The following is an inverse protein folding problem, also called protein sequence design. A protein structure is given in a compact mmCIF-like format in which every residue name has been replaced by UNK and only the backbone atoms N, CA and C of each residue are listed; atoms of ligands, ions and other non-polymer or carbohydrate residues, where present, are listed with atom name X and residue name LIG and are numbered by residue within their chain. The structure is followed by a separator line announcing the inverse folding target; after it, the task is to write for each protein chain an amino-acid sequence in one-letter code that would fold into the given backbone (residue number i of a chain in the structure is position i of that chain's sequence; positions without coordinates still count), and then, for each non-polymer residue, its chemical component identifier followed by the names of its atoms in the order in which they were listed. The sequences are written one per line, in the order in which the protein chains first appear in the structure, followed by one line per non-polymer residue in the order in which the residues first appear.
data_IF_454201056634
#
_entry.id   IF_454201056634
#
_cell.length_a   1.000
_cell.length_b   1.000
_cell.length_c   1.000
_cell.angle_alpha   90.00
_cell.angle_beta   90.00
_cell.angle_gamma   90.00
#
_symmetry.space_group_name_H-M   'P 1'
#
loop_
_entity.id
_entity.type
_entity.pdbx_description
1 polymer ?
#
# COMPACT_ATOMS: atom_id res chain seq x y z
N UNK A 1 6.01 -25.90 10.12
CA UNK A 1 5.15 -25.72 9.95
C UNK A 1 3.55 -25.63 10.93
N UNK A 2 2.58 -25.61 11.45
CA UNK A 2 1.60 -26.16 12.32
C UNK A 2 0.91 -27.40 11.60
N UNK A 3 0.77 -28.81 12.62
CA UNK A 3 -0.27 -29.52 11.58
C UNK A 3 -1.01 -29.87 10.64
N UNK A 4 -2.05 -28.82 11.02
CA UNK A 4 -3.60 -28.43 10.78
C UNK A 4 -2.79 -27.72 9.10
N UNK A 5 -1.99 -26.41 9.01
CA UNK A 5 -1.61 -25.73 8.18
C UNK A 5 -1.02 -27.19 6.61
N UNK A 6 -0.41 -28.25 7.50
CA UNK A 6 -0.02 -29.43 6.48
C UNK A 6 -1.24 -29.85 5.72
N UNK A 7 -2.05 -30.69 6.69
CA UNK A 7 -3.53 -31.07 6.26
C UNK A 7 -4.23 -29.96 5.28
N UNK A 8 -4.16 -28.43 5.37
CA UNK A 8 -4.70 -27.81 4.58
C UNK A 8 -4.09 -27.65 3.08
N UNK A 9 -3.06 -27.51 2.89
CA UNK A 9 -1.88 -27.34 2.03
C UNK A 9 -2.24 -28.90 1.30
N UNK A 10 -2.53 -29.95 1.92
CA UNK A 10 -2.46 -31.48 1.57
C UNK A 10 -3.52 -32.27 1.43
N UNK A 11 -4.55 -31.10 1.40
CA UNK A 11 -6.03 -31.76 2.01
C UNK A 11 -6.42 -32.62 0.91
N UNK A 12 -6.11 -32.56 -0.05
CA UNK A 12 -6.23 -33.59 -1.63
C UNK A 12 -5.22 -34.90 -1.81
N UNK A 13 -4.00 -34.70 -0.96
CA UNK A 13 -3.71 -36.00 -0.67
C UNK A 13 -3.64 -36.85 0.50
N UNK A 14 -4.31 -36.04 1.39
CA UNK A 14 -4.57 -36.66 2.66
C UNK A 14 -5.99 -37.73 3.02
N UNK A 15 -5.38 -39.04 3.27
CA UNK A 15 -6.79 -40.24 2.32
C UNK A 15 -7.69 -39.75 3.24
N UNK A 16 -7.71 -39.61 4.94
CA UNK A 16 -8.95 -39.01 5.71
C UNK A 16 -9.67 -37.88 5.46
N UNK A 17 -8.71 -36.94 5.16
CA UNK A 17 -9.12 -35.76 5.16
C UNK A 17 -10.21 -35.04 3.79
N UNK A 18 -9.20 -35.45 2.53
CA UNK A 18 -9.85 -35.20 1.24
C UNK A 18 -10.56 -34.10 0.78
N UNK A 19 -10.44 -33.06 1.65
CA UNK A 19 -11.13 -31.62 1.98
C UNK A 19 -10.60 -30.63 2.40
N UNK A 20 -10.86 -29.53 2.11
CA UNK A 20 -10.59 -28.06 2.92
C UNK A 20 -10.94 -27.87 3.92
N UNK A 21 -12.60 -28.19 4.06
CA UNK A 21 -13.45 -27.70 4.74
C UNK A 21 -13.65 -28.92 5.93
N UNK A 22 -13.51 -29.81 5.83
CA UNK A 22 -13.19 -30.94 7.24
C UNK A 22 -12.07 -30.54 7.71
N UNK A 23 -10.76 -29.70 7.41
CA UNK A 23 -9.60 -29.39 7.76
C UNK A 23 -10.28 -28.26 8.52
N UNK A 24 -10.87 -27.35 8.76
CA UNK A 24 -11.19 -26.34 9.13
C UNK A 24 -11.99 -26.65 10.01
N UNK A 25 -12.81 -27.60 10.13
CA UNK A 25 -14.14 -27.76 10.86
C UNK A 25 -13.10 -28.37 12.16
N UNK A 26 -12.58 -29.70 11.73
CA UNK A 26 -11.36 -30.07 12.42
C UNK A 26 -10.51 -29.07 13.69
N UNK A 27 -10.02 -28.23 12.72
CA UNK A 27 -9.16 -27.12 13.11
C UNK A 27 -9.69 -26.51 14.03
N UNK A 28 -10.79 -25.97 13.99
CA UNK A 28 -11.71 -25.02 14.95
C UNK A 28 -12.92 -26.13 15.67
N UNK A 29 -13.07 -27.12 15.50
CA UNK A 29 -13.82 -27.78 16.02
C UNK A 29 -15.77 -27.08 15.79
N UNK A 30 -15.77 -26.68 14.83
CA UNK A 30 -16.95 -26.45 14.58
C UNK A 30 -18.58 -27.48 14.42
N UNK A 31 -17.77 -28.34 14.46
CA UNK A 31 -18.46 -30.20 14.63
C UNK A 31 -19.05 -30.01 16.14
N UNK A 32 -18.60 -29.03 17.25
CA UNK A 32 -18.95 -29.13 18.52
C UNK A 32 -19.37 -27.87 19.22
N UNK A 33 -19.87 -26.84 17.49
CA UNK A 33 -20.78 -25.81 17.96
C UNK A 33 -21.68 -25.79 17.83
N UNK A 34 -22.92 -25.49 18.97
CA UNK A 34 -23.94 -25.48 18.80
C UNK A 34 -24.38 -24.10 18.35
N UNK A 35 -25.01 -23.57 17.24
CA UNK A 35 -25.30 -22.12 16.60
C UNK A 35 -26.34 -21.02 17.52
N UNK A 36 -26.30 -20.18 18.18
CA UNK A 36 -26.95 -19.77 19.66
C UNK A 36 -28.37 -18.61 18.38
N UNK A 37 -28.67 -19.24 17.21
CA UNK A 37 -29.66 -18.57 16.89
C UNK A 37 -31.24 -18.69 17.54
N UNK A 38 -31.17 -19.36 18.29
CA UNK A 38 -32.80 -19.74 19.04
C UNK A 38 -32.17 -18.08 20.24
N UNK A 39 -31.26 -18.20 21.02
CA UNK A 39 -30.88 -17.61 22.01
C UNK A 39 -31.17 -15.88 21.57
N UNK A 40 -30.43 -15.51 20.05
CA UNK A 40 -30.54 -13.91 19.72
C UNK A 40 -32.67 -13.96 19.25
N UNK A 41 -32.82 -14.93 18.84
CA UNK A 41 -34.40 -14.75 18.24
C UNK A 41 -35.04 -16.15 18.87
N UNK A 42 -35.66 -16.10 19.95
CA UNK A 42 -36.35 -17.44 20.43
C UNK A 42 -38.16 -17.37 20.00
N UNK A 43 -38.38 -16.28 19.36
CA UNK A 43 -39.76 -16.43 18.35
C UNK A 43 -40.06 -16.66 17.30
N UNK A 44 -39.01 -16.60 16.42
CA UNK A 44 -39.16 -17.22 15.01
C UNK A 44 -38.59 -18.82 15.21
N UNK A 45 -39.03 -19.45 14.31
CA UNK A 45 -39.07 -21.05 14.54
C UNK A 45 -37.67 -21.55 14.05
N UNK A 46 -37.18 -20.91 12.94
CA UNK A 46 -35.56 -21.04 12.37
C UNK A 46 -35.30 -19.98 13.76
N UNK A 47 -35.33 -19.49 14.79
CA UNK A 47 -34.46 -18.33 15.03
C UNK A 47 -33.78 -17.06 14.23
N UNK A 48 -32.61 -16.43 14.92
CA UNK A 48 -32.19 -15.61 13.89
C UNK A 48 -31.21 -15.83 13.05
N UNK A 49 -31.73 -15.65 11.21
CA UNK A 49 -31.26 -15.99 10.12
C UNK A 49 -29.96 -15.48 10.15
N UNK A 50 -29.14 -14.69 11.09
CA UNK A 50 -28.20 -14.02 10.85
C UNK A 50 -27.47 -14.96 12.02
N UNK A 51 -27.75 -15.09 12.82
CA UNK A 51 -26.51 -15.82 13.87
C UNK A 51 -26.86 -18.07 13.37
N UNK A 52 -27.90 -18.40 12.70
CA UNK A 52 -28.24 -19.32 12.29
C UNK A 52 -26.80 -20.04 11.78
N UNK A 53 -26.16 -21.10 11.55
CA UNK A 53 -25.04 -21.23 11.20
C UNK A 53 -25.35 -22.26 10.00
N UNK A 54 -25.40 -21.61 8.60
CA UNK A 54 -26.01 -22.77 7.36
C UNK A 54 -24.56 -23.63 6.64
N UNK A 55 -25.05 -24.52 6.33
CA UNK A 55 -23.66 -25.19 5.83
C UNK A 55 -23.69 -24.89 4.21
N UNK A 56 -22.63 -24.69 4.24
CA UNK A 56 -22.44 -24.29 1.91
C UNK A 56 -22.86 -25.68 1.47
N UNK A 57 -24.02 -25.30 0.58
CA UNK A 57 -23.73 -25.68 -0.59
C UNK A 57 -22.99 -25.95 -1.94
N UNK A 58 -21.52 -25.57 -1.30
CA UNK A 58 -20.47 -25.98 -2.37
C UNK A 58 -19.49 -26.33 -0.94
N UNK A 59 -18.88 -27.24 -1.21
CA UNK A 59 -17.47 -28.12 -0.55
C UNK A 59 -16.38 -27.18 -0.37
N UNK A 60 -15.66 -27.59 -1.73
CA UNK A 60 -14.11 -27.24 -1.48
C UNK A 60 -13.83 -27.31 -3.15
N UNK A 61 -12.99 -26.67 -3.66
CA UNK A 61 -12.01 -26.62 -4.82
C UNK A 61 -11.75 -28.25 -5.25
N UNK A 62 -11.55 -29.10 -4.03
CA UNK A 62 -11.12 -30.42 -4.08
C UNK A 62 -12.47 -31.12 -4.95
N UNK A 63 -13.73 -31.18 -4.30
CA UNK A 63 -14.72 -32.08 -4.29
C UNK A 63 -16.03 -31.05 -5.61
N UNK A 64 -15.73 -30.14 -5.31
CA UNK A 64 -16.38 -29.21 -6.39
C UNK A 64 -15.54 -28.42 -7.37
N UNK A 65 -14.41 -28.72 -8.60
CA UNK A 65 -13.43 -27.59 -8.96
C UNK A 65 -14.33 -26.86 -9.93
N UNK A 66 -15.37 -27.59 -10.64
CA UNK A 66 -15.57 -26.91 -11.43
C UNK A 66 -16.34 -25.28 -10.82
N UNK A 67 -17.09 -25.48 -9.90
CA UNK A 67 -17.28 -23.97 -9.36
C UNK A 67 -16.22 -23.52 -9.21
N UNK A 68 -14.98 -23.57 -8.81
CA UNK A 68 -13.91 -22.78 -8.86
C UNK A 68 -13.21 -21.99 -10.29
N UNK A 69 -13.43 -23.06 -11.21
CA UNK A 69 -12.74 -22.43 -12.50
C UNK A 69 -13.10 -20.49 -12.73
N UNK A 70 -14.10 -20.49 -12.50
CA UNK A 70 -14.26 -18.56 -12.59
C UNK A 70 -13.16 -17.72 -12.38
N UNK A 71 -12.75 -18.23 -10.60
CA UNK A 71 -12.56 -17.69 -9.62
C UNK A 71 -10.80 -18.15 -10.02
N UNK A 72 -10.16 -18.88 -10.89
CA UNK A 72 -8.98 -18.81 -11.66
C UNK A 72 -8.41 -18.33 -12.44
N UNK A 73 -8.27 -16.75 -11.55
CA UNK A 73 -7.62 -15.78 -12.39
C UNK A 73 -6.28 -15.43 -12.52
N UNK A 74 -5.08 -16.26 -13.66
CA UNK A 74 -4.23 -15.55 -14.25
C UNK A 74 -4.35 -14.14 -14.00
N UNK A 75 -4.01 -13.25 -12.86
CA UNK A 75 -3.36 -12.31 -12.53
C UNK A 75 -2.82 -11.75 -13.43
N UNK A 76 -2.34 -10.83 -14.32
CA UNK A 76 -1.31 -10.23 -14.89
C UNK A 76 -0.76 -9.68 -13.95
N UNK A 77 1.01 -10.12 -14.12
CA UNK A 77 1.82 -9.65 -13.38
C UNK A 77 2.05 -8.25 -13.36
N UNK A 78 1.59 -7.46 -12.54
CA UNK A 78 1.42 -6.19 -12.88
C UNK A 78 2.90 -5.46 -13.03
N UNK A 79 3.59 -4.75 -13.70
CA UNK A 79 4.15 -4.00 -14.15
C UNK A 79 4.58 -3.17 -13.07
N UNK A 80 5.87 -3.51 -12.54
CA UNK A 80 6.84 -3.09 -11.48
C UNK A 80 5.92 -1.20 -11.76
N UNK A 81 5.62 -0.76 -11.18
CA UNK A 81 5.54 0.56 -11.00
C UNK A 81 6.51 1.45 -10.28
N UNK A 82 7.25 3.11 -10.69
CA UNK A 82 8.49 3.35 -10.44
C UNK A 82 8.95 2.97 -8.81
N UNK A 83 10.05 2.97 -8.00
CA UNK A 83 10.30 2.60 -6.85
C UNK A 83 10.36 4.10 -5.68
N UNK A 84 9.46 3.90 -4.94
CA UNK A 84 9.44 5.10 -4.01
C UNK A 84 10.96 5.27 -3.32
N UNK A 85 11.57 6.87 -2.88
CA UNK A 85 12.48 7.29 -3.16
C UNK A 85 13.21 6.34 -0.57
N UNK A 86 14.09 5.79 -1.09
CA UNK A 86 14.80 5.84 0.19
C UNK A 86 15.16 6.56 1.02
N UNK A 87 14.79 6.74 1.93
CA UNK A 87 14.57 8.05 3.48
C UNK A 87 15.73 7.72 4.27
N UNK A 88 16.62 8.54 4.48
CA UNK A 88 17.32 8.28 5.61
C UNK A 88 16.40 8.56 7.33
N UNK A 89 16.59 7.83 8.17
CA UNK A 89 16.23 8.34 9.37
C UNK A 89 16.55 9.78 9.30
N UNK A 90 15.18 10.38 9.71
CA UNK A 90 14.92 11.86 10.33
C UNK A 90 14.11 11.93 11.96
N UNK A 91 14.29 13.01 12.55
CA UNK A 91 13.97 13.41 13.64
C UNK A 91 12.75 14.57 13.16
N UNK A 92 11.23 14.32 13.78
CA UNK A 92 10.47 15.46 13.42
C UNK A 92 10.59 16.77 14.02
N UNK A 93 11.01 17.89 13.14
CA UNK A 93 11.06 18.86 12.83
C UNK A 93 9.70 19.68 13.52
N UNK A 94 10.40 20.92 14.18
CA UNK A 94 8.54 21.88 14.20
C UNK A 94 7.91 22.02 12.74
N UNK A 95 8.85 22.12 11.68
CA UNK A 95 8.20 22.25 10.60
C UNK A 95 7.03 21.02 9.92
N UNK A 96 8.14 19.65 10.67
CA UNK A 96 7.21 18.89 9.81
C UNK A 96 5.63 18.40 11.54
N UNK A 97 5.94 18.55 11.95
CA UNK A 97 4.76 18.79 12.86
C UNK A 97 3.97 19.88 12.69
N UNK A 98 3.58 20.57 11.98
CA UNK A 98 2.86 21.41 11.70
C UNK A 98 2.30 21.12 10.50
N UNK A 99 3.68 20.45 9.73
CA UNK A 99 2.43 19.41 8.45
C UNK A 99 1.48 18.63 8.77
N UNK A 100 2.39 17.71 9.91
CA UNK A 100 1.18 16.76 10.75
C UNK A 100 -0.18 17.20 10.61
N UNK A 101 -0.12 18.30 11.56
CA UNK A 101 -1.49 19.27 12.49
C UNK A 101 -2.23 19.52 10.95
N UNK A 102 -1.25 19.99 10.10
CA UNK A 102 -2.34 20.56 8.74
C UNK A 102 -2.95 19.38 7.79
N UNK A 103 -2.23 18.81 8.05
CA UNK A 103 -2.54 17.41 6.83
C UNK A 103 -4.14 17.03 7.87
N UNK A 104 -3.65 16.21 9.32
CA UNK A 104 -4.73 16.09 9.98
C UNK A 104 -6.04 16.65 10.58
N UNK A 105 -6.08 18.35 9.84
CA UNK A 105 -7.26 18.45 9.95
C UNK A 105 -7.58 18.72 8.36
N UNK A 106 -7.37 18.72 7.36
CA UNK A 106 -7.51 18.63 6.18
C UNK A 106 -8.31 17.20 6.19
N UNK A 107 -7.54 16.18 6.68
CA UNK A 107 -8.52 14.94 6.44
C UNK A 107 -9.52 14.70 7.16
N UNK A 108 -9.72 15.22 8.40
CA UNK A 108 -11.11 15.13 8.99
C UNK A 108 -12.15 16.35 8.37
N UNK A 109 -11.75 17.32 7.80
CA UNK A 109 -12.93 18.32 6.89
C UNK A 109 -12.92 17.42 5.00
N UNK A 110 -12.13 16.62 4.85
CA UNK A 110 -12.61 16.13 3.70
C UNK A 110 -13.81 14.73 4.03
N UNK A 111 -13.03 14.15 5.13
CA UNK A 111 -13.69 13.02 5.70
C UNK A 111 -15.37 13.64 5.87
N UNK A 112 -15.59 14.70 6.43
CA UNK A 112 -16.83 15.05 6.82
C UNK A 112 -17.50 15.84 5.37
N UNK A 113 -16.55 15.93 4.15
CA UNK A 113 -17.28 16.92 3.25
C UNK A 113 -17.75 15.69 2.30
N UNK A 114 -17.15 14.11 2.85
CA UNK A 114 -17.43 13.01 1.65
C UNK A 114 -18.70 12.15 2.15
N UNK A 115 -18.26 12.18 3.69
CA UNK A 115 -19.44 10.96 4.25
C UNK A 115 -19.54 11.60 5.34
N UNK A 116 -19.37 12.81 5.41
CA UNK A 116 -20.48 13.63 6.75
C UNK A 116 -19.77 13.28 8.44
N UNK A 117 -20.22 13.45 9.01
CA UNK A 117 -19.66 14.00 10.61
C UNK A 117 -19.75 12.23 11.53
N UNK A 118 -20.44 11.19 10.90
CA UNK A 118 -21.20 10.24 11.33
C UNK A 118 -19.59 8.83 11.01
N UNK A 119 -19.67 9.33 9.98
CA UNK A 119 -18.19 8.69 9.78
C UNK A 119 -16.71 8.93 10.29
N UNK A 120 -16.81 10.04 10.28
CA UNK A 120 -15.40 11.06 11.01
C UNK A 120 -15.63 10.01 12.50
N UNK A 121 -16.55 10.48 13.33
CA UNK A 121 -17.15 9.04 14.44
C UNK A 121 -16.60 8.04 14.64
N UNK A 122 -17.14 7.55 13.42
CA UNK A 122 -17.30 5.69 13.36
C UNK A 122 -15.97 4.96 12.81
N UNK A 123 -15.43 5.81 11.60
CA UNK A 123 -14.56 5.31 11.09
C UNK A 123 -13.18 5.98 11.17
N UNK A 124 -12.92 7.23 11.77
CA UNK A 124 -12.48 8.47 11.62
C UNK A 124 -11.71 8.97 9.98
N UNK A 125 -10.71 9.71 10.83
CA UNK A 125 -10.00 10.81 9.01
C UNK A 125 -9.42 9.25 7.89
N UNK A 126 -9.00 8.34 8.33
CA UNK A 126 -8.08 7.24 8.40
C UNK A 126 -8.78 7.13 6.57
N UNK A 127 -10.02 6.88 6.31
CA UNK A 127 -11.19 7.00 5.30
C UNK A 127 -10.65 7.16 3.82
N UNK A 128 -9.89 8.79 4.28
CA UNK A 128 -9.55 9.47 3.50
C UNK A 128 -8.37 9.31 2.87
N UNK A 129 -7.21 9.29 4.33
CA UNK A 129 -6.06 8.98 3.54
C UNK A 129 -5.35 8.36 4.95
N UNK A 130 -4.81 7.14 5.04
CA UNK A 130 -4.19 6.50 6.01
C UNK A 130 -3.15 7.04 6.76
N UNK A 131 -3.08 6.97 8.37
CA UNK A 131 -1.70 7.38 9.35
C UNK A 131 -0.50 6.81 7.60
N UNK A 132 -0.30 5.72 7.91
CA UNK A 132 0.85 5.71 6.86
C UNK A 132 1.43 6.57 5.82
N UNK A 133 -0.08 6.80 4.90
CA UNK A 133 0.60 8.08 3.75
C UNK A 133 0.52 9.26 4.88
N UNK A 134 0.14 9.60 5.79
CA UNK A 134 0.38 10.83 6.16
C UNK A 134 1.89 11.27 6.48
N UNK A 135 1.79 9.85 7.55
CA UNK A 135 3.16 9.53 7.96
C UNK A 135 4.73 9.93 6.78
N UNK A 136 4.64 8.77 5.88
CA UNK A 136 5.24 9.07 4.87
C UNK A 136 5.26 10.31 3.68
N UNK A 137 4.10 11.35 3.97
CA UNK A 137 4.44 12.31 3.15
C UNK A 137 5.38 13.46 3.24
N UNK A 138 4.89 13.54 5.51
CA UNK A 138 5.66 14.10 5.83
C UNK A 138 7.20 13.80 5.88
N UNK A 139 7.37 12.65 5.88
CA UNK A 139 9.49 12.31 5.57
C UNK A 139 9.06 12.81 4.39
N UNK A 140 8.79 12.33 3.58
CA UNK A 140 9.13 12.89 1.89
C UNK A 140 9.12 14.66 1.56
N UNK A 141 8.42 15.43 2.46
CA UNK A 141 8.49 16.89 2.26
C UNK A 141 9.95 17.35 3.36
N UNK A 142 9.63 16.76 4.36
CA UNK A 142 11.19 16.93 4.96
C UNK A 142 12.46 16.93 4.29
N UNK A 143 11.96 15.57 3.03
CA UNK A 143 13.49 15.78 2.29
C UNK A 143 12.93 16.32 1.04
N UNK A 144 11.94 16.90 0.80
CA UNK A 144 12.01 17.63 -0.19
C UNK A 144 11.60 17.05 -1.65
N UNK A 145 11.34 15.90 -1.07
CA UNK A 145 10.76 14.81 -2.80
C UNK A 145 9.69 14.95 -3.19
N UNK A 146 8.97 15.48 -2.80
CA UNK A 146 7.02 15.82 -3.66
C UNK A 146 7.14 17.09 -3.82
N UNK A 147 7.36 17.44 -5.04
CA UNK A 147 7.02 18.75 -5.92
C UNK A 147 6.06 18.75 -6.67
N UNK A 148 5.59 17.67 -7.14
CA UNK A 148 4.18 17.77 -7.72
C UNK A 148 3.16 16.24 -7.39
N UNK A 149 1.97 16.10 -7.93
CA UNK A 149 1.27 15.13 -7.76
C UNK A 149 1.97 14.33 -7.94
N UNK A 150 2.53 13.76 -9.34
CA UNK A 150 3.15 12.95 -9.87
C UNK A 150 3.97 12.20 -8.74
N UNK A 151 4.91 12.90 -8.55
CA UNK A 151 5.77 12.51 -6.88
C UNK A 151 5.19 12.62 -6.07
N UNK A 152 4.26 12.69 -5.67
CA UNK A 152 2.76 12.51 -4.40
C UNK A 152 2.71 11.03 -4.92
N UNK A 153 1.85 10.98 -5.78
CA UNK A 153 1.96 9.53 -6.30
C UNK A 153 3.13 8.27 -6.33
N UNK A 154 4.30 8.70 -6.62
CA UNK A 154 5.21 7.58 -7.03
C UNK A 154 5.38 7.33 -5.55
N UNK A 155 5.94 8.19 -4.84
CA UNK A 155 6.19 7.79 -2.91
C UNK A 155 4.83 7.73 -2.10
N UNK A 156 4.22 7.74 -1.94
CA UNK A 156 3.00 7.25 -1.57
C UNK A 156 2.59 6.37 -1.80
N UNK A 157 2.26 5.79 -3.67
CA UNK A 157 1.63 5.11 -3.83
C UNK A 157 -0.22 5.01 -3.27
N UNK A 158 -0.73 6.33 -3.06
CA UNK A 158 -1.87 6.66 -2.76
C UNK A 158 -2.94 6.98 -3.52
N UNK A 159 -3.91 5.98 -3.68
CA UNK A 159 -5.08 6.17 -4.82
C UNK A 159 -5.99 7.56 -5.11
N UNK A 160 -5.70 8.36 -4.01
CA UNK A 160 -5.85 9.67 -3.82
C UNK A 160 -5.69 10.89 -4.51
N UNK A 161 -4.16 10.25 -4.62
CA UNK A 161 -3.21 11.15 -4.81
C UNK A 161 -3.62 12.11 -6.04
N UNK A 162 -4.64 11.24 -6.97
CA UNK A 162 -4.98 12.12 -8.40
C UNK A 162 -5.72 12.83 -7.94
N UNK A 163 -6.76 12.74 -7.05
CA UNK A 163 -7.67 13.31 -6.78
C UNK A 163 -7.82 14.57 -5.60
N UNK A 164 -6.41 14.45 -5.06
CA UNK A 164 -6.48 15.44 -3.69
C UNK A 164 -5.03 15.57 -3.76
N UNK A 165 -4.37 15.57 -4.50
CA UNK A 165 -2.99 15.64 -4.64
C UNK A 165 -2.56 17.28 -4.79
N UNK A 166 -3.57 18.18 -5.83
CA UNK A 166 -2.86 19.11 -5.96
C UNK A 166 -3.23 20.52 -4.25
N UNK A 167 -4.21 19.83 -3.63
CA UNK A 167 -4.71 20.53 -2.04
C UNK A 167 -3.65 20.01 -1.56
N UNK A 168 -2.97 18.50 -1.54
CA UNK A 168 -2.01 18.12 -0.22
C UNK A 168 -0.89 19.22 -0.64
N UNK A 169 -0.63 19.07 -2.02
CA UNK A 169 1.12 19.74 -2.91
C UNK A 169 0.76 21.34 -1.84
N UNK A 170 -0.24 22.18 -2.03
CA UNK A 170 -0.33 23.19 -1.49
C UNK A 170 -0.26 23.60 -0.28
N UNK A 171 -0.69 22.41 0.56
CA UNK A 171 -0.37 22.86 2.10
C UNK A 171 0.97 22.00 1.97
N UNK A 172 1.56 21.15 1.32
CA UNK A 172 3.00 20.76 1.64
C UNK A 172 4.31 21.78 1.35
N UNK A 173 3.57 22.98 0.45
CA UNK A 173 4.27 23.92 -0.35
C UNK A 173 4.31 25.49 1.25
N UNK A 174 3.16 25.29 1.81
CA UNK A 174 2.55 26.29 2.65
C UNK A 174 3.51 26.07 3.64
N UNK A 175 4.14 24.99 4.24
CA UNK A 175 5.02 24.44 5.20
C UNK A 175 6.74 24.43 5.45
N UNK A 176 6.33 23.69 4.01
CA UNK A 176 8.19 23.69 3.05
C UNK A 176 8.42 24.45 1.60
N UNK A 177 8.27 25.80 2.19
CA UNK A 177 8.14 26.37 0.41
C UNK A 177 9.74 26.06 0.11
N UNK A 178 9.91 25.53 -1.19
CA UNK A 178 10.32 25.11 -2.26
C UNK A 178 11.18 26.62 -2.42
N UNK A 179 12.77 26.43 -2.69
CA UNK A 179 13.73 27.45 -2.95
C UNK A 179 13.43 27.91 -4.01
N UNK A 180 13.04 29.10 -4.21
CA UNK A 180 12.94 29.81 -5.48
C UNK A 180 14.31 30.13 -6.12
N UNK A 181 14.28 29.91 -7.52
CA UNK A 181 15.40 29.74 -8.10
C UNK A 181 16.10 31.35 -7.81
N UNK A 182 16.73 31.68 -7.60
CA UNK A 182 17.66 32.91 -7.13
C UNK A 182 17.88 33.26 -8.84
N UNK A 183 16.58 34.10 -9.26
CA UNK A 183 16.94 35.44 -10.57
C UNK A 183 18.29 35.60 -10.49
N UNK A 184 19.42 35.34 -11.18
CA UNK A 184 20.73 36.07 -11.10
C UNK A 184 20.56 36.98 -12.31
N UNK A 185 20.91 37.69 -11.15
CA UNK A 185 21.14 39.43 -11.39
C UNK A 185 21.85 39.38 -12.34
N UNK A 186 21.50 40.22 -14.00
CA UNK A 186 22.03 40.21 -14.80
C UNK A 186 23.17 41.23 -14.55
N UNK A 187 24.19 40.04 -14.20
CA UNK A 187 25.54 40.75 -14.72
C UNK A 187 26.35 41.40 -16.12
N UNK A 188 26.70 42.13 -16.59
CA UNK A 188 26.54 43.10 -17.93
C UNK A 188 28.12 41.94 -18.62
N UNK A 189 27.73 42.15 -19.21
CA UNK A 189 29.00 41.25 -19.98
C UNK A 189 30.19 42.47 -20.70
N UNK A 190 31.66 42.24 -20.35
CA UNK A 190 32.43 42.35 -20.23
C UNK A 190 33.51 41.30 -21.03
N UNK A 191 34.06 41.95 -22.32
CA UNK A 191 34.45 40.99 -23.22
C UNK A 191 35.93 41.01 -23.62
N UNK A 192 36.68 40.14 -23.85
CA UNK A 192 38.22 39.54 -24.39
C UNK A 192 38.79 39.55 -22.99
N UNK A 193 39.86 38.60 -23.07
CA UNK A 193 40.41 37.80 -23.90
C UNK A 193 41.24 36.27 -23.62
N UNK A 194 41.37 35.42 -24.59
CA UNK A 194 42.22 34.20 -25.26
C UNK A 194 43.13 33.57 -23.54
N UNK A 195 43.29 32.33 -23.41
CA UNK A 195 43.61 31.19 -23.60
C UNK A 195 43.55 29.82 -23.23
N UNK A 196 43.75 28.66 -24.25
CA UNK A 196 44.42 27.74 -24.60
C UNK A 196 44.15 26.86 -23.55
N UNK A 197 43.29 25.51 -23.83
CA UNK A 197 43.96 23.86 -23.56
C UNK A 197 43.59 23.39 -22.20
N UNK A 198 43.08 22.21 -22.34
CA UNK A 198 42.91 20.75 -22.24
C UNK A 198 41.85 19.63 -22.62
N UNK A 199 41.64 18.76 -23.14
CA UNK A 199 41.37 17.56 -23.56
C UNK A 199 41.13 17.07 -21.89
N UNK A 200 39.57 16.69 -21.47
CA UNK A 200 39.88 15.28 -21.49
C UNK A 200 38.36 14.88 -21.61
N UNK A 201 38.35 13.81 -22.12
CA UNK A 201 36.87 13.33 -22.33
C UNK A 201 36.57 12.23 -21.19
N UNK A 202 35.34 12.43 -20.47
CA UNK A 202 34.72 11.45 -19.25
C UNK A 202 33.89 10.23 -19.74
N UNK A 203 34.34 9.23 -19.72
CA UNK A 203 33.90 8.20 -20.37
C UNK A 203 31.86 7.67 -19.82
N UNK A 204 30.96 7.26 -20.48
CA UNK A 204 29.81 6.77 -20.44
C UNK A 204 29.77 5.79 -18.95
N UNK A 205 29.33 6.06 -18.23
CA UNK A 205 29.20 5.21 -17.06
C UNK A 205 28.50 3.47 -17.32
N UNK A 206 29.32 2.49 -17.65
CA UNK A 206 28.76 1.51 -18.26
C UNK A 206 28.00 0.52 -16.62
N UNK A 207 27.23 -0.17 -16.97
CA UNK A 207 26.16 -0.62 -15.63
C UNK A 207 26.64 -2.43 -15.92
N UNK A 208 26.84 -1.92 -14.83
CA UNK A 208 27.87 -3.87 -14.05
C UNK A 208 26.74 -4.62 -14.24
N UNK A 209 27.19 -5.79 -15.03
CA UNK A 209 26.42 -6.94 -15.16
C UNK A 209 26.52 -7.90 -13.81
N UNK A 210 25.06 -8.12 -13.49
CA UNK A 210 25.11 -8.92 -12.02
C UNK A 210 25.59 -10.50 -12.35
N UNK A 211 26.36 -11.36 -11.81
CA UNK A 211 26.57 -12.59 -12.35
C UNK A 211 26.46 -13.23 -10.89
N UNK A 212 26.12 -14.69 -11.11
CA UNK A 212 25.33 -15.77 -10.11
C UNK A 212 26.51 -15.90 -9.06
N UNK A 213 26.08 -15.98 -7.39
CA UNK A 213 27.49 -16.25 -6.56
C UNK A 213 27.89 -17.63 -6.13
N UNK A 214 27.22 -18.42 -7.24
CA UNK A 214 27.77 -20.07 -7.15
C UNK A 214 28.11 -20.10 -7.99
N UNK A 215 28.45 -19.64 -9.40
CA UNK A 215 28.61 -20.10 -10.71
C UNK A 215 29.48 -19.21 -11.60
N UNK A 216 29.35 -17.69 -11.10
CA UNK A 216 29.43 -16.75 -11.12
C UNK A 216 29.62 -16.28 -13.38
N UNK A 217 28.69 -16.79 -13.25
CA UNK A 217 27.82 -16.56 -14.81
C UNK A 217 26.84 -15.62 -14.94
N UNK A 218 26.53 -14.63 -15.94
CA UNK A 218 25.62 -13.85 -16.57
C UNK A 218 24.21 -14.56 -16.96
N UNK A 219 23.10 -13.78 -16.66
CA UNK A 219 21.68 -14.62 -16.68
C UNK A 219 20.96 -15.20 -16.17
N UNK A 220 21.60 -15.89 -14.78
CA UNK A 220 20.73 -16.29 -13.79
C UNK A 220 21.15 -15.56 -12.52
N UNK A 221 20.14 -15.84 -11.66
CA UNK A 221 20.82 -15.51 -9.89
C UNK A 221 20.71 -17.14 -9.10
#
# INVERSE_FOLDING_TARGET
LEPAMDYFINADMHPRIGCHHKVLNMFFKNEEVESDHHKCDALETLGCLRCLITQSNICCNIHTPTYFVPFISTIPKQQKGPSCSRLAKFYMALLDSKLTDTLDGWREEATIKLYGHAHLHDLGPGVIMPNSILDRIVECAHFLKIKSTADLAKETRWSGANKHGDEIIALIHQVHPLPMPLTSALLQPRTISSNTNASTSVPHNAKRKMRCSACGEEGHN
#
